data_IF_900421755531
#
_entry.id   IF_900421755531
#
_cell.length_a   1.000
_cell.length_b   1.000
_cell.length_c   1.000
_cell.angle_alpha   90.00
_cell.angle_beta   90.00
_cell.angle_gamma   90.00
#
_symmetry.space_group_name_H-M   'P 1'
#
loop_
_entity.id
_entity.type
_entity.pdbx_description
1 polymer ?
#
# COMPACT_ATOMS: atom_id res chain seq x y z
N UNK A 1 18.97 31.37 -3.34
CA UNK A 1 19.13 30.40 -4.63
C UNK A 1 19.09 29.04 -3.82
N UNK A 2 18.28 28.96 -2.92
CA UNK A 2 18.10 27.72 -2.12
C UNK A 2 17.78 26.28 -2.56
N UNK A 3 19.31 26.25 -2.56
CA UNK A 3 20.08 24.34 -2.93
C UNK A 3 18.42 23.43 -2.35
N UNK A 4 17.94 22.46 -3.50
CA UNK A 4 16.85 21.51 -2.96
C UNK A 4 17.24 20.67 -1.62
N UNK A 5 16.83 20.65 -0.59
CA UNK A 5 17.10 20.01 0.87
C UNK A 5 17.13 18.51 -0.07
N UNK A 6 18.16 18.04 0.18
CA UNK A 6 18.94 16.76 -0.14
C UNK A 6 17.10 15.54 0.38
N UNK A 7 16.77 14.50 0.09
CA UNK A 7 15.73 14.26 0.61
C UNK A 7 16.24 12.89 1.39
N UNK A 8 15.73 12.92 2.53
CA UNK A 8 16.15 11.94 4.09
C UNK A 8 15.84 10.87 3.37
N UNK A 9 17.12 9.67 3.54
CA UNK A 9 17.13 8.41 3.54
C UNK A 9 16.20 7.92 4.58
N UNK A 10 15.54 6.64 4.19
CA UNK A 10 14.45 5.77 4.98
C UNK A 10 14.93 5.56 6.30
N UNK A 11 16.18 4.88 6.68
CA UNK A 11 16.86 5.20 8.05
C UNK A 11 16.50 6.60 8.65
N UNK A 12 16.83 7.57 8.28
CA UNK A 12 17.18 8.90 8.66
C UNK A 12 15.60 9.66 8.96
N UNK A 13 14.65 9.29 7.91
CA UNK A 13 13.42 9.69 8.24
C UNK A 13 12.42 8.54 9.38
N UNK A 14 12.77 7.21 9.32
CA UNK A 14 12.27 6.25 10.82
C UNK A 14 12.97 7.16 11.86
N UNK A 15 14.20 7.22 11.65
CA UNK A 15 14.58 7.78 13.18
C UNK A 15 14.00 9.35 13.57
N UNK A 16 13.64 9.84 12.47
CA UNK A 16 12.93 11.50 12.86
C UNK A 16 11.92 11.30 13.52
N UNK A 17 11.19 10.10 12.86
CA UNK A 17 9.57 9.48 13.21
C UNK A 17 9.89 9.50 14.77
N UNK A 18 10.65 8.69 15.29
CA UNK A 18 10.81 7.67 16.47
C UNK A 18 11.35 8.94 17.04
N UNK A 19 11.70 10.18 16.84
CA UNK A 19 12.34 11.05 17.82
C UNK A 19 11.44 11.89 18.05
N UNK A 20 10.16 11.93 17.12
CA UNK A 20 9.16 13.33 17.43
C UNK A 20 8.05 12.36 18.05
N UNK A 21 8.12 11.23 18.32
CA UNK A 21 7.13 10.21 19.01
C UNK A 21 7.80 10.63 20.50
N UNK A 22 9.28 10.43 21.09
CA UNK A 22 9.49 11.00 21.86
C UNK A 22 9.66 12.22 22.51
N UNK A 23 9.51 13.24 21.64
CA UNK A 23 9.29 14.91 21.57
C UNK A 23 8.13 15.23 22.23
N UNK A 24 7.32 14.20 22.00
CA UNK A 24 5.93 14.82 22.11
C UNK A 24 6.03 14.35 23.39
N UNK A 25 6.13 13.70 24.40
CA UNK A 25 5.99 12.70 25.72
C UNK A 25 6.42 13.52 27.26
N UNK A 26 6.87 14.60 26.78
CA UNK A 26 7.36 15.61 27.85
C UNK A 26 6.11 16.94 27.86
N UNK A 27 5.05 16.99 27.01
CA UNK A 27 4.63 17.91 27.01
C UNK A 27 2.92 17.66 27.34
N UNK A 28 3.02 15.89 27.65
CA UNK A 28 1.48 15.34 27.91
C UNK A 28 1.70 14.58 29.43
N UNK A 29 1.02 14.70 30.66
CA UNK A 29 0.42 14.68 31.42
C UNK A 29 1.06 12.84 32.03
N UNK A 30 1.25 12.58 33.04
CA UNK A 30 1.22 11.19 33.76
C UNK A 30 -0.01 10.27 33.08
N UNK A 31 -0.45 9.12 33.28
CA UNK A 31 -1.55 8.44 32.72
C UNK A 31 -2.43 8.79 31.59
N UNK A 32 -1.29 9.05 30.31
CA UNK A 32 -2.05 9.11 29.21
C UNK A 32 -2.40 7.66 28.54
N UNK A 33 -3.23 7.67 27.51
CA UNK A 33 -3.28 6.10 26.97
C UNK A 33 -2.90 6.48 25.45
N UNK A 34 -3.48 7.79 25.14
CA UNK A 34 -3.58 8.11 23.73
C UNK A 34 -2.80 9.38 23.67
N UNK A 35 -1.88 9.81 22.35
CA UNK A 35 -1.58 10.99 21.92
C UNK A 35 -1.78 11.14 20.19
N UNK A 36 -2.51 12.62 20.01
CA UNK A 36 -2.53 13.06 18.71
C UNK A 36 -1.94 13.93 18.16
N UNK A 37 -0.88 13.91 17.75
CA UNK A 37 -0.94 15.21 17.15
C UNK A 37 -1.06 14.97 15.34
N UNK A 38 -1.59 16.19 14.97
CA UNK A 38 -1.47 16.76 13.57
C UNK A 38 -0.90 18.16 13.01
N UNK A 39 -0.27 17.75 12.31
CA UNK A 39 0.38 19.29 10.94
C UNK A 39 0.27 19.41 9.86
N UNK A 40 -0.50 20.37 9.77
CA UNK A 40 -0.94 20.77 8.19
C UNK A 40 -0.07 22.00 8.15
N UNK A 41 0.35 21.87 6.38
CA UNK A 41 1.21 23.16 6.06
C UNK A 41 0.83 23.25 3.99
N UNK A 42 0.86 24.24 4.17
CA UNK A 42 1.26 24.77 2.58
C UNK A 42 1.60 25.81 2.87
N UNK A 43 3.02 26.24 2.03
CA UNK A 43 4.05 27.15 1.94
C UNK A 43 4.37 27.82 3.24
N UNK A 44 3.99 29.09 3.47
CA UNK A 44 4.42 29.59 4.90
C UNK A 44 3.40 29.17 5.89
N UNK A 45 2.38 28.79 5.67
CA UNK A 45 1.10 28.43 6.58
C UNK A 45 1.18 27.52 7.42
N UNK A 46 1.13 27.14 8.78
CA UNK A 46 1.94 26.08 9.53
C UNK A 46 0.65 25.43 10.34
N UNK A 47 -0.06 24.89 10.80
CA UNK A 47 -0.81 24.35 12.02
C UNK A 47 -0.10 23.12 12.63
N UNK A 48 -0.05 23.08 13.62
CA UNK A 48 0.48 22.07 14.75
C UNK A 48 -0.90 22.37 15.79
N UNK A 49 -1.31 20.86 15.95
CA UNK A 49 -2.12 20.83 17.05
C UNK A 49 -2.13 19.44 17.75
N UNK A 50 -1.77 19.05 19.18
CA UNK A 50 -1.26 18.46 19.86
C UNK A 50 -2.32 18.16 21.04
N UNK A 51 -3.02 17.04 20.82
CA UNK A 51 -3.63 16.55 21.95
C UNK A 51 -3.69 15.26 22.74
N UNK A 52 -3.64 14.88 24.10
CA UNK A 52 -3.68 13.39 24.65
C UNK A 52 -5.55 13.37 25.74
N UNK A 53 -5.26 11.89 25.15
CA UNK A 53 -6.73 10.99 26.14
C UNK A 53 -5.82 10.50 27.44
N UNK A 54 -7.23 10.95 28.11
CA UNK A 54 -6.46 9.77 29.85
C UNK A 54 -7.32 8.31 29.15
N UNK A 55 -7.52 7.57 30.65
CA UNK A 55 -8.26 6.73 30.38
C UNK A 55 -10.04 6.94 30.72
N UNK A 56 -10.44 8.24 30.59
CA UNK A 56 -11.63 9.10 29.86
C UNK A 56 -12.14 9.01 28.18
N UNK A 57 -11.23 8.55 28.17
CA UNK A 57 -10.80 9.03 26.31
C UNK A 57 -10.87 9.73 25.67
N UNK A 58 -10.83 10.84 26.40
CA UNK A 58 -11.58 12.29 25.87
C UNK A 58 -9.96 12.94 25.57
N UNK A 59 -9.91 13.36 24.54
CA UNK A 59 -8.94 14.22 23.63
C UNK A 59 -9.26 15.63 24.50
N UNK A 60 -8.12 16.14 25.01
CA UNK A 60 -7.30 17.32 25.42
C UNK A 60 -5.98 17.93 24.57
N UNK A 61 -6.29 19.23 24.36
CA UNK A 61 -5.50 19.96 23.37
C UNK A 61 -4.44 20.48 24.33
N UNK A 62 -3.14 20.31 23.59
CA UNK A 62 -2.12 20.30 24.85
C UNK A 62 -1.28 21.27 24.19
N UNK A 63 -0.57 22.38 23.71
CA UNK A 63 0.63 23.30 23.49
C UNK A 63 1.97 22.60 22.98
N UNK A 64 1.50 22.31 21.54
CA UNK A 64 2.63 21.45 21.20
C UNK A 64 4.34 21.73 21.56
N UNK A 65 5.26 21.45 21.70
CA UNK A 65 6.30 21.81 21.71
C UNK A 65 7.18 22.52 20.35
N UNK A 66 7.96 23.47 19.97
CA UNK A 66 8.45 23.61 19.42
C UNK A 66 10.00 23.32 18.60
N UNK A 67 10.00 22.12 19.17
CA UNK A 67 10.82 20.83 19.06
C UNK A 67 9.56 20.19 18.10
N UNK A 68 8.92 19.66 18.33
CA UNK A 68 7.77 18.78 17.65
C UNK A 68 7.56 19.59 16.34
N UNK A 69 7.30 21.04 16.17
CA UNK A 69 7.17 21.26 15.18
C UNK A 69 7.79 21.46 14.31
N UNK A 70 9.15 21.83 14.59
CA UNK A 70 10.74 21.88 14.04
C UNK A 70 10.45 20.61 13.19
N UNK A 71 10.66 19.81 13.66
CA UNK A 71 10.65 18.24 13.44
C UNK A 71 9.54 17.50 12.19
N UNK A 72 8.52 17.99 12.36
CA UNK A 72 7.71 17.73 11.60
C UNK A 72 7.96 18.47 9.99
N UNK A 73 8.24 19.94 10.45
CA UNK A 73 8.82 20.74 9.26
C UNK A 73 9.96 20.03 8.59
N UNK A 74 11.15 19.68 9.41
CA UNK A 74 12.33 18.93 8.56
C UNK A 74 11.93 17.41 8.21
N UNK A 75 10.83 16.58 8.71
CA UNK A 75 10.30 15.73 7.98
C UNK A 75 9.85 15.67 6.31
N UNK A 76 8.73 16.83 6.38
CA UNK A 76 8.09 17.04 5.29
C UNK A 76 9.25 17.46 4.35
N UNK A 77 10.03 18.58 4.58
CA UNK A 77 11.56 18.98 3.76
C UNK A 77 12.12 17.94 3.42
N UNK A 78 12.43 16.87 4.30
CA UNK A 78 13.57 15.70 3.91
C UNK A 78 12.14 14.31 3.10
N UNK A 79 11.04 14.77 3.06
CA UNK A 79 10.26 13.62 2.29
C UNK A 79 9.99 13.99 0.97
N UNK A 80 10.31 15.05 0.72
CA UNK A 80 10.60 16.07 -0.52
C UNK A 80 10.88 15.16 -1.74
N UNK A 81 10.29 14.62 -3.05
CA UNK A 81 10.56 13.85 -4.03
C UNK A 81 10.34 14.60 -4.93
N UNK A 82 11.41 15.52 -6.36
CA UNK A 82 10.70 16.09 -7.75
C UNK A 82 8.95 15.29 -8.14
N UNK A 83 9.02 13.74 -8.39
CA UNK A 83 8.34 13.10 -9.02
C UNK A 83 7.37 13.41 -8.22
N UNK A 84 6.87 13.39 -6.81
CA UNK A 84 5.63 13.28 -6.24
C UNK A 84 5.36 14.85 -5.30
N UNK A 85 6.23 15.30 -4.93
CA UNK A 85 6.55 16.61 -4.18
C UNK A 85 5.93 16.07 -2.94
N UNK A 86 5.80 16.50 -1.78
CA UNK A 86 5.57 16.61 -0.03
C UNK A 86 4.01 16.44 0.00
N UNK A 87 3.75 15.91 1.08
CA UNK A 87 2.71 15.84 1.89
C UNK A 87 2.15 17.56 2.47
N UNK A 88 1.06 17.45 2.95
CA UNK A 88 0.00 19.32 3.42
C UNK A 88 -0.22 18.56 4.34
N UNK A 89 -0.67 17.64 5.16
CA UNK A 89 -1.18 16.79 6.15
C UNK A 89 -0.31 15.70 6.74
N UNK A 90 0.07 15.77 8.48
CA UNK A 90 0.48 14.43 8.64
C UNK A 90 -0.50 14.26 9.98
N UNK A 91 -0.67 12.91 9.98
CA UNK A 91 -1.71 12.68 11.43
C UNK A 91 -0.66 11.42 12.79
N UNK A 92 -0.40 11.86 13.42
CA UNK A 92 0.63 10.82 14.31
C UNK A 92 0.09 10.44 15.45
N UNK A 93 -0.36 9.60 15.70
CA UNK A 93 -0.94 8.88 17.00
C UNK A 93 0.04 7.98 17.55
N UNK A 94 -0.13 7.87 18.76
CA UNK A 94 0.78 7.27 19.83
C UNK A 94 -0.64 6.37 20.76
N UNK A 95 -0.29 5.42 20.88
CA UNK A 95 -1.18 4.45 22.21
C UNK A 95 0.15 4.17 23.18
N UNK A 96 -0.64 4.03 24.19
CA UNK A 96 0.49 3.35 25.55
C UNK A 96 0.58 1.67 25.40
N UNK A 97 1.65 1.14 25.46
CA UNK A 97 2.55 1.84 26.26
C UNK A 97 3.51 2.46 25.02
N UNK A 98 3.65 1.88 23.88
CA UNK A 98 4.71 2.45 22.71
C UNK A 98 3.95 2.21 21.48
N UNK A 99 2.55 1.58 21.12
CA UNK A 99 2.49 1.60 19.76
C UNK A 99 2.62 3.24 19.35
N UNK A 100 2.87 3.22 17.97
CA UNK A 100 2.32 4.58 17.12
C UNK A 100 1.79 4.11 15.94
N UNK A 101 1.19 5.40 15.32
CA UNK A 101 1.31 5.08 13.87
C UNK A 101 1.42 6.78 13.18
N UNK A 102 1.76 6.63 11.99
CA UNK A 102 2.00 8.21 11.46
C UNK A 102 1.17 7.78 10.04
N UNK A 103 0.73 8.91 9.44
CA UNK A 103 -0.31 8.84 8.29
C UNK A 103 -0.15 10.21 7.46
N UNK A 104 0.44 10.07 6.08
CA UNK A 104 0.94 11.38 5.36
C UNK A 104 -0.39 11.55 4.34
N UNK A 105 -0.60 12.78 4.04
CA UNK A 105 -1.58 12.92 3.06
C UNK A 105 -1.29 14.32 2.46
N UNK A 106 -1.14 14.16 0.81
CA UNK A 106 -0.89 15.24 -0.16
C UNK A 106 -2.33 15.35 -1.12
N UNK A 107 -3.37 14.58 -0.87
CA UNK A 107 -4.19 14.83 -2.03
C UNK A 107 -5.44 14.93 -1.06
N UNK A 108 -5.79 15.07 -0.24
CA UNK A 108 -7.58 15.49 0.53
C UNK A 108 -7.04 17.03 0.84
N UNK A 109 -7.84 17.48 1.04
CA UNK A 109 -7.64 18.93 1.80
C UNK A 109 -7.47 18.66 2.92
N UNK A 110 -6.67 19.47 3.69
CA UNK A 110 -6.26 19.25 4.98
C UNK A 110 -7.51 20.26 6.14
N UNK A 111 -7.75 19.98 6.97
CA UNK A 111 -9.03 20.23 7.89
C UNK A 111 -8.35 21.95 8.70
N UNK A 112 -8.48 22.62 7.62
CA UNK A 112 -7.60 24.11 8.40
C UNK A 112 -8.89 24.62 9.50
N UNK A 113 -7.74 25.26 10.26
CA UNK A 113 -8.45 26.00 11.08
C UNK A 113 -8.97 27.86 10.79
N UNK A 114 -7.57 28.07 9.97
CA UNK A 114 -7.85 29.15 9.26
C UNK A 114 -7.45 28.82 8.22
N UNK A 115 -8.33 28.35 6.88
CA UNK A 115 -7.40 28.38 5.33
C UNK A 115 -6.86 29.21 5.04
N UNK A 116 -5.84 28.86 4.45
CA UNK A 116 -4.51 29.24 4.02
C UNK A 116 -5.20 30.41 2.60
N UNK A 117 -4.66 31.89 2.29
CA UNK A 117 -5.06 32.17 0.83
C UNK A 117 -4.24 31.51 0.19
N UNK A 118 -5.05 31.42 -1.28
CA UNK A 118 -4.72 30.93 -2.32
C UNK A 118 -3.02 31.27 -2.93
N UNK A 119 -2.38 32.33 -2.21
CA UNK A 119 -0.78 32.65 -2.40
C UNK A 119 0.21 31.59 -1.84
N UNK A 120 -0.52 30.84 -0.60
CA UNK A 120 -0.12 30.30 0.15
C UNK A 120 -0.33 28.70 -0.73
N UNK A 121 -0.85 28.30 -1.29
CA UNK A 121 -0.78 27.16 -2.00
C UNK A 121 0.13 27.52 -3.13
N UNK A 122 0.02 28.64 -4.17
CA UNK A 122 1.13 28.77 -5.06
C UNK A 122 2.61 28.99 -4.63
N UNK A 123 2.76 29.44 -3.58
CA UNK A 123 3.97 29.33 -2.96
C UNK A 123 4.57 27.71 -2.36
N UNK A 124 3.37 27.34 -1.82
CA UNK A 124 3.71 26.00 -2.02
C UNK A 124 4.20 24.77 -2.93
N UNK A 125 3.38 25.40 -4.28
CA UNK A 125 4.12 24.53 -5.75
C UNK A 125 5.44 24.70 -5.62
N UNK A 126 5.75 26.04 -5.65
CA UNK A 126 7.60 26.87 -5.97
C UNK A 126 8.65 26.13 -4.94
N UNK A 127 7.60 26.10 -3.63
CA UNK A 127 9.11 24.90 -2.62
C UNK A 127 8.70 23.97 -3.07
N UNK A 128 7.86 23.49 -3.06
CA UNK A 128 7.89 21.93 -3.36
C UNK A 128 6.80 21.49 -4.39
N UNK A 129 7.51 21.91 -5.44
CA UNK A 129 7.27 21.23 -7.00
C UNK A 129 6.83 19.89 -7.11
N UNK A 130 5.24 19.80 -7.83
CA UNK A 130 4.94 18.65 -7.91
C UNK A 130 4.49 18.48 -9.55
N UNK A 131 4.86 16.93 -9.97
CA UNK A 131 3.87 16.97 -11.37
C UNK A 131 2.42 17.53 -11.85
N UNK A 132 2.32 17.46 -12.39
CA UNK A 132 1.00 18.98 -12.62
C UNK A 132 -0.10 17.66 -11.82
N UNK A 133 0.32 16.30 -12.98
CA UNK A 133 -0.89 15.47 -12.47
C UNK A 133 -0.55 14.64 -10.44
N UNK A 134 -0.40 15.35 -10.01
CA UNK A 134 -0.48 15.24 -8.83
C UNK A 134 -0.47 16.41 -7.86
N UNK A 135 -1.09 17.06 -8.49
CA UNK A 135 -1.80 18.41 -7.96
C UNK A 135 -3.29 18.38 -7.99
N UNK A 136 -4.24 17.82 -6.71
CA UNK A 136 -5.54 17.88 -6.38
C UNK A 136 -6.33 18.85 -7.34
N UNK A 137 -7.60 18.44 -7.30
CA UNK A 137 -8.31 19.13 -8.34
C UNK A 137 -8.99 20.12 -7.19
N UNK A 138 -8.73 20.54 -5.96
CA UNK A 138 -9.40 21.46 -5.10
C UNK A 138 -8.40 22.53 -4.92
N UNK A 139 -6.77 21.66 -5.00
CA UNK A 139 -5.81 22.95 -5.23
C UNK A 139 -5.72 23.57 -6.16
N UNK A 140 -6.13 22.57 -7.55
CA UNK A 140 -5.87 23.28 -9.00
C UNK A 140 -6.51 24.47 -8.91
N UNK A 141 -8.13 24.34 -8.41
CA UNK A 141 -9.06 25.33 -8.53
C UNK A 141 -8.83 26.97 -7.76
N UNK A 142 -8.10 26.55 -6.64
CA UNK A 142 -7.88 27.65 -5.65
C UNK A 142 -6.41 27.91 -6.14
N UNK A 143 -5.95 27.51 -6.74
CA UNK A 143 -4.45 28.58 -7.71
C UNK A 143 -4.69 28.90 -8.80
N UNK A 144 -5.83 28.71 -9.65
CA UNK A 144 -6.51 29.00 -11.13
C UNK A 144 -5.73 27.81 -12.03
N UNK A 145 -5.34 26.75 -11.51
CA UNK A 145 -4.76 25.60 -12.87
C UNK A 145 -6.07 25.25 -13.23
N UNK A 146 -5.79 25.02 -14.79
CA UNK A 146 -6.96 24.25 -15.48
C UNK A 146 -6.97 22.64 -15.03
N UNK A 147 -8.24 22.61 -15.09
CA UNK A 147 -8.85 20.88 -15.00
C UNK A 147 -8.10 20.08 -15.36
N UNK A 148 -7.49 18.80 -14.60
CA UNK A 148 -6.54 17.78 -16.01
C UNK A 148 -8.03 17.69 -17.11
N UNK A 149 -7.40 17.16 -18.10
CA UNK A 149 -7.75 16.57 -19.29
C UNK A 149 -8.33 15.56 -18.70
N UNK A 150 -9.65 14.66 -18.65
CA UNK A 150 -9.96 13.06 -18.60
C UNK A 150 -9.19 12.30 -18.74
N UNK A 151 -9.07 11.58 -17.89
CA UNK A 151 -7.70 10.29 -18.25
C UNK A 151 -8.38 9.42 -19.96
N UNK A 152 -8.42 9.74 -20.90
CA UNK A 152 -8.53 8.92 -21.56
C UNK A 152 -8.83 7.25 -21.01
N UNK A 153 -10.18 7.11 -21.09
CA UNK A 153 -10.50 5.58 -20.86
C UNK A 153 -9.83 4.39 -21.49
N UNK A 154 -8.67 3.80 -21.24
CA UNK A 154 -8.03 2.47 -22.25
C UNK A 154 -9.01 2.00 -23.00
N UNK A 155 -8.50 1.89 -24.13
CA UNK A 155 -9.08 1.18 -25.60
C UNK A 155 -10.46 0.54 -25.33
N UNK A 156 -11.67 1.16 -25.38
CA UNK A 156 -12.63 -0.23 -24.74
C UNK A 156 -12.55 -1.38 -26.47
N UNK A 157 -12.90 -2.05 -25.83
CA UNK A 157 -12.53 -3.36 -26.63
C UNK A 157 -13.40 -3.28 -27.98
N UNK A 158 -12.81 -2.91 -28.90
CA UNK A 158 -13.07 -2.79 -30.45
C UNK A 158 -14.17 -3.97 -30.75
N UNK A 159 -15.25 -3.73 -31.33
CA UNK A 159 -16.44 -4.57 -31.58
C UNK A 159 -15.98 -5.92 -32.01
N UNK A 160 -16.46 -6.93 -31.37
CA UNK A 160 -16.43 -8.43 -31.50
C UNK A 160 -16.13 -8.61 -33.13
N UNK A 161 -15.16 -9.17 -33.55
CA UNK A 161 -14.47 -9.74 -34.86
C UNK A 161 -15.11 -11.13 -34.01
N UNK A 162 -16.20 -11.58 -34.36
CA UNK A 162 -17.05 -12.85 -34.21
C UNK A 162 -15.78 -14.02 -34.35
N UNK A 163 -15.38 -14.93 -33.76
CA UNK A 163 -14.03 -16.13 -34.34
C UNK A 163 -15.48 -16.44 -34.72
N UNK A 164 -15.19 -18.01 -35.52
CA UNK A 164 -15.75 -19.10 -36.08
C UNK A 164 -15.83 -20.22 -34.93
N UNK A 165 -16.77 -20.85 -34.43
CA UNK A 165 -16.55 -22.17 -33.67
C UNK A 165 -15.60 -22.68 -33.25
N UNK A 166 -14.68 -22.77 -32.81
CA UNK A 166 -13.68 -23.79 -32.15
C UNK A 166 -13.93 -25.16 -33.21
N UNK A 167 -13.10 -25.93 -34.39
CA UNK A 167 -13.09 -27.38 -33.79
C UNK A 167 -12.41 -27.58 -33.30
N UNK A 168 -13.03 -28.64 -32.48
CA UNK A 168 -12.09 -30.13 -31.76
C UNK A 168 -10.84 -30.59 -32.17
N UNK A 169 -9.82 -29.63 -32.00
CA UNK A 169 -8.89 -30.37 -32.09
C UNK A 169 -8.38 -31.05 -30.82
N UNK A 170 -8.60 -32.22 -30.18
CA UNK A 170 -7.90 -32.60 -29.31
C UNK A 170 -6.23 -32.89 -29.09
N UNK A 171 -6.31 -32.01 -28.31
CA UNK A 171 -4.70 -31.46 -27.98
C UNK A 171 -3.87 -33.00 -26.90
N UNK A 172 -3.08 -33.98 -27.92
CA UNK A 172 -2.42 -34.11 -26.54
C UNK A 172 -1.71 -34.12 -25.90
N UNK A 173 -1.29 -34.26 -24.77
CA UNK A 173 -0.24 -33.76 -23.45
C UNK A 173 0.31 -35.04 -23.70
N UNK A 174 1.49 -34.20 -23.52
CA UNK A 174 2.99 -34.89 -23.58
C UNK A 174 3.22 -35.68 -22.61
N UNK A 175 4.19 -37.10 -22.13
CA UNK A 175 4.81 -37.34 -21.03
C UNK A 175 5.01 -36.26 -20.21
N UNK A 176 4.38 -36.26 -18.92
CA UNK A 176 5.27 -35.98 -17.84
C UNK A 176 6.06 -36.83 -17.11
N UNK A 177 7.60 -36.46 -17.03
CA UNK A 177 8.74 -36.66 -16.21
C UNK A 177 8.36 -36.81 -14.86
N UNK A 178 8.23 -38.13 -14.13
CA UNK A 178 7.99 -38.21 -12.72
C UNK A 178 8.36 -37.48 -11.59
N UNK A 179 7.74 -36.35 -11.71
CA UNK A 179 8.23 -35.28 -10.55
C UNK A 179 7.75 -36.36 -8.82
N UNK A 180 8.45 -35.99 -7.82
CA UNK A 180 8.21 -36.91 -6.69
C UNK A 180 7.03 -36.23 -5.96
N UNK A 181 5.78 -36.88 -5.83
CA UNK A 181 5.11 -36.36 -4.96
C UNK A 181 5.44 -35.50 -3.17
N UNK A 182 5.41 -34.54 -3.76
CA UNK A 182 6.10 -33.93 -2.30
C UNK A 182 4.63 -34.37 -1.08
N UNK A 183 5.18 -34.70 -0.14
CA UNK A 183 4.59 -34.72 1.30
C UNK A 183 3.35 -34.36 1.26
N UNK A 184 1.69 -34.53 1.55
CA UNK A 184 0.70 -34.65 1.81
C UNK A 184 0.80 -34.22 3.03
N UNK A 185 0.63 -32.45 3.22
CA UNK A 185 0.61 -31.91 4.90
C UNK A 185 1.23 -30.81 4.98
N UNK A 186 2.32 -30.78 4.29
CA UNK A 186 2.92 -29.43 4.07
C UNK A 186 2.26 -27.67 3.17
N UNK A 187 1.58 -27.17 4.46
CA UNK A 187 1.03 -25.73 3.51
C UNK A 187 2.24 -24.49 3.32
N UNK A 188 1.88 -24.69 1.47
CA UNK A 188 2.94 -23.77 0.83
C UNK A 188 2.75 -22.79 0.58
N UNK A 189 3.42 -21.40 0.86
CA UNK A 189 3.43 -20.47 0.70
C UNK A 189 3.80 -19.69 -0.90
N UNK A 190 2.87 -18.78 -1.21
CA UNK A 190 3.05 -18.35 -2.64
C UNK A 190 3.76 -17.52 -3.37
N UNK A 191 4.51 -16.90 -4.03
CA UNK A 191 5.84 -16.15 -4.31
C UNK A 191 4.79 -15.49 -4.67
N UNK A 192 4.51 -14.02 -4.77
CA UNK A 192 4.50 -12.87 -5.79
C UNK A 192 5.12 -12.32 -6.95
N UNK A 193 6.50 -12.80 -6.59
CA UNK A 193 7.04 -12.40 -7.94
C UNK A 193 8.86 -13.17 -7.50
N UNK A 194 9.14 -13.49 -8.81
CA UNK A 194 10.16 -14.91 -8.80
C UNK A 194 11.65 -14.23 -8.08
N UNK A 195 12.18 -12.81 -8.13
CA UNK A 195 12.94 -12.26 -7.53
C UNK A 195 13.32 -10.86 -7.77
N UNK A 196 13.81 -9.95 -7.13
CA UNK A 196 14.71 -8.52 -7.93
C UNK A 196 15.92 -8.77 -8.33
N UNK A 197 16.07 -8.33 -9.74
CA UNK A 197 17.57 -8.54 -10.25
C UNK A 197 18.59 -7.33 -8.98
N UNK A 198 19.85 -7.19 -9.76
CA UNK A 198 20.77 -6.17 -8.86
C UNK A 198 20.76 -4.97 -8.89
N UNK A 199 19.52 -4.16 -9.80
CA UNK A 199 19.56 -3.17 -10.17
C UNK A 199 17.74 -3.18 -9.19
N UNK A 200 17.60 -3.94 -8.41
CA UNK A 200 16.12 -3.80 -7.94
C UNK A 200 14.71 -3.90 -8.55
N UNK A 201 14.87 -4.19 -9.36
CA UNK A 201 13.71 -4.30 -10.68
C UNK A 201 13.12 -5.99 -10.07
N UNK A 202 11.35 -5.85 -10.44
CA UNK A 202 11.44 -7.22 -9.78
C UNK A 202 11.51 -7.57 -11.43
N UNK A 203 11.70 -9.55 -11.48
CA UNK A 203 11.96 -10.14 -12.12
C UNK A 203 10.98 -11.52 -11.97
N UNK A 204 10.25 -11.21 -13.14
CA UNK A 204 9.20 -12.44 -13.30
C UNK A 204 9.14 -13.26 -14.68
N UNK A 205 9.75 -14.41 -14.25
CA UNK A 205 10.36 -15.57 -15.43
C UNK A 205 9.25 -16.90 -15.26
N UNK A 206 7.83 -16.37 -15.66
CA UNK A 206 7.09 -17.14 -15.82
C UNK A 206 6.20 -17.64 -16.55
N UNK A 207 5.79 -18.61 -17.16
CA UNK A 207 4.79 -18.22 -18.63
C UNK A 207 3.35 -17.42 -18.29
N UNK A 208 2.99 -16.83 -18.92
CA UNK A 208 1.98 -15.72 -18.97
C UNK A 208 0.82 -17.00 -19.39
N UNK A 209 -0.18 -16.79 -18.07
CA UNK A 209 -1.46 -17.39 -17.96
C UNK A 209 -1.95 -17.19 -18.91
N UNK A 210 -3.04 -18.35 -20.12
CA UNK A 210 -3.94 -18.22 -20.59
C UNK A 210 -5.29 -17.25 -20.42
N UNK A 211 -5.63 -15.99 -21.08
CA UNK A 211 -6.41 -15.31 -20.94
C UNK A 211 -7.34 -15.70 -20.80
N UNK A 212 -8.29 -17.06 -21.56
CA UNK A 212 -9.59 -17.86 -20.71
C UNK A 212 -9.45 -18.24 -19.68
N UNK A 213 -8.32 -18.41 -18.86
CA UNK A 213 -8.40 -19.06 -17.14
C UNK A 213 -8.33 -17.39 -16.55
N UNK A 214 -7.87 -16.65 -16.37
CA UNK A 214 -7.46 -15.18 -16.07
C UNK A 214 -8.71 -15.26 -14.94
N UNK A 215 -10.19 -15.40 -15.58
CA UNK A 215 -11.54 -15.04 -14.52
C UNK A 215 -11.58 -15.73 -13.85
N UNK A 216 -11.45 -17.32 -14.31
CA UNK A 216 -11.41 -17.89 -13.05
C UNK A 216 -10.68 -18.45 -11.83
N UNK A 217 -8.97 -17.87 -12.27
CA UNK A 217 -8.17 -18.19 -11.62
C UNK A 217 -7.97 -16.47 -10.92
N UNK A 218 -9.07 -15.64 -11.08
CA UNK A 218 -9.25 -14.52 -10.00
C UNK A 218 -9.92 -14.83 -9.30
N UNK A 219 -11.34 -15.62 -9.39
CA UNK A 219 -12.36 -15.93 -8.88
C UNK A 219 -11.68 -16.93 -8.03
N UNK A 220 -10.52 -18.34 -8.13
CA UNK A 220 -9.93 -19.08 -7.35
C UNK A 220 -9.48 -17.82 -5.91
N UNK A 221 -8.70 -16.73 -6.17
CA UNK A 221 -7.81 -16.90 -5.39
C UNK A 221 -8.64 -15.65 -4.78
N UNK A 222 -9.71 -14.68 -5.27
CA UNK A 222 -10.65 -14.10 -4.33
C UNK A 222 -11.35 -14.58 -3.64
N UNK A 223 -12.16 -15.57 -3.51
CA UNK A 223 -13.17 -16.58 -3.22
C UNK A 223 -12.52 -17.60 -1.97
N UNK A 224 -11.03 -17.60 -1.91
CA UNK A 224 -10.66 -18.07 -0.56
C UNK A 224 -10.52 -17.32 0.46
N UNK A 225 -10.92 -18.23 1.76
CA UNK A 225 -10.91 -17.56 2.94
C UNK A 225 -9.63 -17.03 3.61
N UNK A 226 -9.71 -15.86 4.19
CA UNK A 226 -8.70 -14.53 4.73
C UNK A 226 -8.45 -15.18 5.92
N UNK A 227 -7.15 -15.58 6.61
CA UNK A 227 -6.58 -16.27 7.12
C UNK A 227 -6.16 -14.49 8.04
N UNK A 228 -5.55 -13.71 7.59
CA UNK A 228 -4.56 -12.76 7.84
C UNK A 228 -5.29 -11.77 7.12
N UNK A 229 -5.34 -10.49 7.81
CA UNK A 229 -5.99 -9.14 7.55
C UNK A 229 -5.08 -8.17 7.87
N UNK A 230 -4.69 -7.46 7.55
CA UNK A 230 -4.34 -5.70 7.97
C UNK A 230 -5.11 -5.02 7.03
N UNK A 231 -6.10 -3.86 7.68
CA UNK A 231 -6.99 -2.50 7.63
C UNK A 231 -6.13 -1.62 6.76
N UNK A 232 -4.90 -1.76 6.35
CA UNK A 232 -3.80 -0.81 5.55
C UNK A 232 -3.35 -1.45 4.14
N UNK A 233 -2.82 -1.10 3.10
CA UNK A 233 -2.65 -1.44 1.92
C UNK A 233 -1.28 -1.50 1.78
N UNK A 234 -0.18 -2.38 0.88
CA UNK A 234 1.38 -2.41 0.56
C UNK A 234 1.30 -1.38 -0.91
N UNK A 235 2.41 -1.09 -0.72
CA UNK A 235 3.21 -0.79 -1.71
C UNK A 235 2.78 -1.22 -2.85
N UNK A 236 2.25 -1.04 -4.34
CA UNK A 236 2.38 -1.77 -5.67
C UNK A 236 3.98 -1.67 -6.01
N UNK A 237 4.48 -2.58 -5.81
CA UNK A 237 6.08 -2.16 -6.43
C UNK A 237 6.46 -1.99 -7.91
N UNK A 238 5.37 -2.60 -8.32
CA UNK A 238 5.04 -2.05 -10.08
C UNK A 238 4.59 -1.09 -10.61
N UNK A 239 4.29 -0.52 -9.87
CA UNK A 239 3.15 0.69 -10.12
C UNK A 239 4.80 2.13 -10.10
N UNK A 240 4.75 2.84 -11.46
CA UNK A 240 5.58 3.75 -11.67
C UNK A 240 5.08 4.72 -10.47
N UNK A 241 3.78 4.85 -10.32
CA UNK A 241 2.51 6.21 -9.41
C UNK A 241 3.26 6.23 -8.37
N UNK A 242 3.73 4.86 -7.62
CA UNK A 242 4.15 3.83 -6.20
C UNK A 242 2.64 4.27 -5.84
N UNK A 243 1.61 3.67 -6.19
CA UNK A 243 0.26 3.32 -5.64
C UNK A 243 0.24 2.62 -4.10
N UNK A 244 -0.24 3.00 -2.99
CA UNK A 244 -0.38 2.17 -1.66
C UNK A 244 -1.98 1.34 -1.91
N UNK A 245 -1.98 0.44 -2.75
CA UNK A 245 -3.98 -0.45 -3.66
C UNK A 245 -3.11 -1.78 -3.15
N UNK A 246 -2.02 -2.18 -2.64
CA UNK A 246 -1.37 -3.88 -2.70
C UNK A 246 -2.41 -4.06 -1.56
N UNK A 247 -3.67 -5.27 -1.59
CA UNK A 247 -4.27 -5.50 -0.28
C UNK A 247 -2.71 -6.50 0.42
N UNK A 248 -3.16 -5.77 2.15
CA UNK A 248 -2.01 -6.60 3.18
C UNK A 248 -2.60 -7.57 3.49
N UNK A 249 -3.55 -8.81 2.63
CA UNK A 249 -4.26 -10.07 3.29
C UNK A 249 -4.07 -10.79 3.54
N UNK A 250 -3.82 -12.55 4.09
CA UNK A 250 -3.50 -13.42 3.15
C UNK A 250 -4.97 -14.42 2.93
N UNK A 251 -4.42 -15.40 2.32
CA UNK A 251 -5.38 -16.47 1.37
C UNK A 251 -5.05 -17.72 1.75
N UNK A 252 -5.83 -18.65 1.87
CA UNK A 252 -5.74 -20.21 1.54
C UNK A 252 -6.69 -20.76 1.25
N UNK A 253 -6.21 -21.57 0.39
CA UNK A 253 -7.29 -23.66 0.09
C UNK A 253 -6.68 -24.01 1.26
N UNK A 254 -6.17 -24.31 1.63
CA UNK A 254 -5.88 -25.28 2.55
C UNK A 254 -4.27 -26.07 2.35
N UNK A 255 -4.09 -26.05 0.77
CA UNK A 255 -2.87 -26.50 0.62
C UNK A 255 -1.96 -25.14 0.41
N UNK A 256 -2.36 -24.29 -0.22
CA UNK A 256 -1.32 -23.26 -0.67
C UNK A 256 -1.65 -21.82 -0.05
N UNK A 257 -1.09 -21.16 0.61
CA UNK A 257 -1.19 -19.51 1.16
C UNK A 257 -0.64 -18.52 0.22
N UNK A 258 -1.34 -17.82 -0.24
CA UNK A 258 -1.01 -16.81 -0.89
C UNK A 258 -1.48 -15.29 -0.47
N UNK A 259 -0.32 -14.18 -0.85
CA UNK A 259 -0.75 -12.69 -0.20
C UNK A 259 -1.62 -11.89 -1.05
N UNK A 260 -2.40 -11.28 -0.76
CA UNK A 260 -3.47 -10.46 -1.48
C UNK A 260 -2.80 -9.66 -2.51
N UNK A 261 -1.62 -9.49 -2.91
CA UNK A 261 -1.01 -8.80 -3.88
C UNK A 261 -0.90 -9.57 -5.03
N UNK A 262 -1.13 -11.57 -5.04
CA UNK A 262 -0.81 -12.04 -5.83
C UNK A 262 -2.63 -12.00 -6.98
N UNK A 263 -3.31 -12.00 -6.47
CA UNK A 263 -4.73 -11.24 -7.47
C UNK A 263 -4.65 -10.17 -7.55
N UNK A 264 -3.94 -9.11 -7.16
CA UNK A 264 -3.94 -7.80 -7.00
C UNK A 264 -2.79 -7.51 -8.34
N UNK A 265 -1.95 -8.14 -8.47
CA UNK A 265 -1.38 -8.06 -9.69
C UNK A 265 -1.32 -8.63 -11.03
N UNK A 266 -1.83 -9.88 -10.71
CA UNK A 266 -2.69 -10.49 -11.82
C UNK A 266 -3.19 -9.57 -12.64
N UNK A 267 -4.41 -9.07 -11.65
CA UNK A 267 -5.59 -8.58 -12.10
C UNK A 267 -4.83 -6.90 -12.89
N UNK A 268 -4.21 -6.49 -12.05
CA UNK A 268 -3.36 -4.78 -12.43
C UNK A 268 -2.78 -4.91 -13.73
N UNK A 269 -1.75 -5.53 -13.54
CA UNK A 269 -0.64 -6.03 -14.42
C UNK A 269 -0.58 -7.21 -15.71
N UNK A 270 -1.57 -8.00 -15.17
CA UNK A 270 -1.65 -9.57 -15.92
C UNK A 270 -0.37 -10.44 -15.67
N UNK A 271 0.07 -9.96 -14.51
CA UNK A 271 1.12 -10.80 -13.22
C UNK A 271 0.79 -12.11 -13.35
N UNK A 272 1.52 -13.47 -14.11
CA UNK A 272 1.18 -14.39 -13.73
C UNK A 272 1.74 -15.20 -12.52
N UNK A 273 0.75 -15.56 -11.85
CA UNK A 273 0.87 -16.00 -10.59
C UNK A 273 2.21 -17.60 -10.72
N UNK A 274 2.57 -18.42 -9.46
CA UNK A 274 3.50 -19.22 -9.62
C UNK A 274 2.85 -20.45 -10.12
N UNK A 275 3.71 -20.93 -11.28
CA UNK A 275 2.99 -22.00 -12.33
C UNK A 275 2.57 -23.24 -11.74
N UNK A 276 3.08 -23.33 -10.16
CA UNK A 276 2.12 -24.48 -9.57
C UNK A 276 1.14 -24.42 -8.68
N UNK A 277 0.79 -23.08 -8.53
CA UNK A 277 -0.47 -22.56 -7.89
C UNK A 277 -1.39 -22.36 -9.15
N UNK A 278 -0.90 -21.64 -10.16
CA UNK A 278 -2.20 -22.18 -11.26
C UNK A 278 -2.45 -23.35 -11.48
N UNK A 279 -1.58 -24.68 -11.58
CA UNK A 279 -1.71 -25.70 -11.93
C UNK A 279 -2.90 -26.49 -11.08
N UNK A 280 -2.58 -25.84 -9.95
CA UNK A 280 -3.01 -26.31 -8.46
C UNK A 280 -4.48 -25.86 -8.57
N UNK A 281 -4.95 -24.58 -8.99
CA UNK A 281 -6.18 -24.39 -9.32
C UNK A 281 -7.06 -24.92 -10.14
N UNK A 282 -6.18 -25.05 -11.02
CA UNK A 282 -7.28 -25.52 -12.52
C UNK A 282 -7.07 -27.04 -12.36
N UNK A 283 -6.93 -27.70 -11.72
CA UNK A 283 -7.04 -28.82 -11.01
C UNK A 283 -7.96 -29.07 -10.27
N UNK A 284 -8.21 -28.00 -9.54
CA UNK A 284 -9.71 -28.00 -8.57
C UNK A 284 -10.87 -27.09 -9.17
N UNK A 285 -10.66 -27.00 -10.56
CA UNK A 285 -11.98 -26.30 -11.47
C UNK A 285 -11.80 -24.91 -10.72
N UNK A 286 -10.91 -24.21 -10.20
CA UNK A 286 -10.86 -22.63 -9.97
C UNK A 286 -12.29 -22.97 -8.61
N UNK A 287 -12.43 -23.97 -7.72
CA UNK A 287 -13.15 -23.55 -6.72
C UNK A 287 -12.07 -24.00 -5.42
N UNK A 288 -12.39 -23.02 -4.69
CA UNK A 288 -12.50 -23.14 -3.06
C UNK A 288 -12.77 -24.28 -2.41
N UNK A 289 -12.71 -25.10 -1.98
CA UNK A 289 -13.34 -26.05 -0.87
C UNK A 289 -13.28 -25.76 0.38
N UNK A 290 -14.15 -26.04 1.24
CA UNK A 290 -14.16 -25.56 2.96
C UNK A 290 -12.80 -26.35 3.35
N UNK A 291 -12.34 -24.66 3.81
CA UNK A 291 -10.73 -25.32 4.51
C UNK A 291 -10.91 -24.85 6.40
N UNK A 292 -10.81 -26.51 6.76
CA UNK A 292 -11.14 -26.53 8.46
C UNK A 292 -10.11 -25.12 9.21
N UNK A 293 -10.94 -24.88 10.05
CA UNK A 293 -10.23 -24.03 10.83
C UNK A 293 -8.63 -24.34 11.50
N UNK A 294 -8.46 -25.28 11.76
CA UNK A 294 -7.44 -26.02 12.18
C UNK A 294 -6.15 -25.79 10.86
N UNK A 295 -6.79 -25.81 9.73
CA UNK A 295 -5.77 -25.64 8.48
C UNK A 295 -5.51 -23.70 8.35
N UNK A 296 -6.70 -23.04 9.36
CA UNK A 296 -6.70 -21.54 8.39
C UNK A 296 -5.62 -21.21 9.66
N UNK A 297 -5.48 -21.76 11.07
CA UNK A 297 -5.18 -21.21 12.29
C UNK A 297 -3.21 -22.01 12.07
N UNK A 298 -2.83 -22.60 11.67
CA UNK A 298 -1.75 -23.27 11.01
C UNK A 298 -1.21 -22.26 9.81
N UNK A 299 -1.62 -21.68 9.07
CA UNK A 299 -1.55 -20.85 8.28
C UNK A 299 -1.11 -19.78 8.65
N UNK A 300 -1.87 -18.87 9.66
CA UNK A 300 -1.47 -18.20 10.23
C UNK A 300 -0.16 -18.11 11.13
N UNK A 301 0.04 -19.22 11.94
CA UNK A 301 1.68 -19.33 12.64
C UNK A 301 2.43 -19.25 11.68
N UNK A 302 2.50 -20.13 9.92
CA UNK A 302 3.37 -20.03 8.94
C UNK A 302 3.54 -18.37 8.78
N UNK A 303 2.28 -17.67 8.71
CA UNK A 303 2.93 -16.48 8.16
C UNK A 303 3.47 -15.23 8.82
N UNK A 304 3.10 -15.42 10.25
CA UNK A 304 3.25 -14.72 11.57
C UNK A 304 5.23 -14.97 11.91
N UNK A 305 5.27 -16.44 11.67
CA UNK A 305 6.55 -16.87 12.24
C UNK A 305 6.92 -17.73 13.42
N UNK A 306 5.59 -17.87 14.19
CA UNK A 306 5.12 -18.22 15.77
C UNK A 306 5.52 -19.49 15.28
N UNK A 307 5.60 -20.17 14.57
CA UNK A 307 5.75 -21.81 14.33
C UNK A 307 6.83 -22.35 14.00
N UNK A 308 8.25 -22.29 14.57
CA UNK A 308 9.27 -22.80 14.70
C UNK A 308 10.04 -22.34 16.11
N UNK A 309 9.67 -23.59 16.86
CA UNK A 309 10.69 -24.37 18.61
C UNK A 309 10.59 -25.68 18.31
#
# INVERSE_FOLDING_TARGET
>A
MSQPATPLSDQDQQQLVRQLGRAMLPAVPQGWQRIRAEYRAAGRHIEVDLAFAGPDGQFRPVRPPMDVVQMFGQLRAGMYHPDRGTWLHALYEIEAPAAFTVDFNAEEEPRWRNAPPPIGFRDELQTFPRPDRLIPDWWRQRVGLPPLPPQEPAPQPQQEFQAPPPQQQEYQVPPQAPQQPAPAGELRTARVYDGKNDDGRIVVNRQPVDPQLVDGLLNYLESAPVVLAARSYDLDEFSQSGEQDVPLNFRTDGTWIWAGAVPHYLRKYGLPPEPELVAHAAARGFQVGEVPEQTQDRAVSIITGQGQG
#
